data_IF_432427379715
#
_entry.id   IF_432427379715
#
_cell.length_a   1.000
_cell.length_b   1.000
_cell.length_c   1.000
_cell.angle_alpha   90.00
_cell.angle_beta   90.00
_cell.angle_gamma   90.00
#
_symmetry.space_group_name_H-M   'P 1'
#
loop_
_entity.id
_entity.type
_entity.pdbx_description
1 polymer ?
#
# COMPACT_ATOMS: atom_id res chain seq x y z
N UNK A 1 -14.65 -5.81 -1.22
CA UNK A 1 -14.53 -4.31 -0.95
C UNK A 1 -13.77 -3.45 -1.26
N UNK A 2 -14.18 -2.22 -1.92
CA UNK A 2 -13.30 -1.28 -2.46
C UNK A 2 -12.54 -0.35 -1.32
N UNK A 3 -13.05 -0.13 -0.34
CA UNK A 3 -12.33 0.23 0.91
C UNK A 3 -12.92 -0.49 2.27
N UNK A 4 -11.62 -0.52 3.32
CA UNK A 4 -11.85 -1.25 4.63
C UNK A 4 -11.00 -0.41 5.77
N UNK A 5 -11.41 -0.20 6.52
CA UNK A 5 -11.07 0.07 8.01
C UNK A 5 -10.82 -1.00 8.94
N UNK A 6 -10.27 -1.54 9.60
CA UNK A 6 -9.70 -2.07 10.65
C UNK A 6 -9.04 -1.22 11.74
N UNK A 7 -9.58 -1.39 12.98
CA UNK A 7 -8.83 -1.16 14.12
C UNK A 7 -7.98 -1.95 14.74
N UNK A 8 -6.93 -0.95 15.29
CA UNK A 8 -5.22 -1.85 15.94
C UNK A 8 -4.92 -0.94 16.54
N UNK A 9 -3.34 -1.42 16.70
CA UNK A 9 -2.55 -0.15 17.51
C UNK A 9 -2.90 1.10 16.64
N UNK A 10 -2.65 0.42 15.28
CA UNK A 10 -2.68 1.90 14.17
C UNK A 10 -3.98 1.80 13.30
N UNK A 11 -4.82 2.61 13.15
CA UNK A 11 -5.32 2.29 11.82
C UNK A 11 -5.32 1.62 10.83
N UNK A 12 -6.13 0.63 10.01
CA UNK A 12 -5.45 -0.03 8.99
C UNK A 12 -6.60 0.08 7.80
N UNK A 13 -5.57 1.02 6.81
CA UNK A 13 -6.91 1.80 6.06
C UNK A 13 -6.46 -0.08 4.62
N UNK A 14 -7.19 -0.15 3.81
CA UNK A 14 -7.38 -0.84 3.05
C UNK A 14 -8.16 -0.87 2.03
N UNK A 15 -7.09 -0.63 1.02
CA UNK A 15 -8.02 -0.40 -0.49
C UNK A 15 -7.67 -1.13 -1.47
N UNK A 16 -8.82 -1.54 -2.35
CA UNK A 16 -8.59 -2.00 -3.78
C UNK A 16 -9.23 -1.66 -4.50
N UNK A 17 -8.05 -0.62 -5.56
CA UNK A 17 -8.08 -0.08 -6.52
C UNK A 17 -8.42 -0.01 -8.05
N UNK A 18 -8.50 -1.48 -8.24
CA UNK A 18 -9.05 -2.54 -9.12
C UNK A 18 -10.40 -1.66 -9.33
N UNK A 19 -10.91 -2.20 -8.30
CA UNK A 19 -12.45 -2.15 -8.35
C UNK A 19 -13.06 -0.36 -7.97
N UNK A 20 -12.22 0.58 -8.33
CA UNK A 20 -12.35 2.11 -7.71
C UNK A 20 -12.22 3.12 -9.51
N UNK A 21 -11.56 1.95 -10.22
CA UNK A 21 -11.97 3.30 -11.56
C UNK A 21 -13.13 3.41 -12.23
N UNK A 22 -14.54 2.59 -11.73
CA UNK A 22 -15.61 2.79 -12.27
C UNK A 22 -16.47 3.91 -11.03
N UNK A 23 -15.66 4.20 -10.13
CA UNK A 23 -16.20 5.12 -9.10
C UNK A 23 -15.28 5.99 -8.00
N UNK A 24 -14.36 6.39 -9.32
CA UNK A 24 -12.69 6.78 -8.28
C UNK A 24 -13.06 8.16 -7.71
N UNK A 25 -13.92 9.18 -9.01
CA UNK A 25 -14.42 10.38 -8.36
C UNK A 25 -15.45 10.91 -6.86
N UNK A 26 -16.25 9.27 -6.59
CA UNK A 26 -16.90 9.32 -5.22
C UNK A 26 -16.07 9.18 -3.63
N UNK A 27 -14.72 8.86 -3.94
CA UNK A 27 -13.96 8.30 -3.18
C UNK A 27 -12.59 9.15 -3.01
N UNK A 28 -12.76 10.10 -1.94
CA UNK A 28 -11.74 10.64 -1.51
C UNK A 28 -10.74 9.95 -0.79
N UNK A 29 -9.26 9.48 -1.61
CA UNK A 29 -8.41 8.66 -1.73
C UNK A 29 -7.26 9.47 -0.33
N UNK A 30 -7.40 11.01 -0.55
CA UNK A 30 -6.30 11.32 0.32
C UNK A 30 -6.49 11.29 1.61
N UNK A 31 -7.48 11.36 2.39
CA UNK A 31 -7.76 10.75 3.78
C UNK A 31 -7.58 9.52 4.28
N UNK A 32 -7.55 8.73 3.53
CA UNK A 32 -7.17 7.46 3.31
C UNK A 32 -5.38 6.93 3.27
N UNK A 33 -4.84 7.87 2.44
CA UNK A 33 -3.43 7.66 1.80
C UNK A 33 -2.69 8.77 2.95
N UNK A 34 -3.44 9.98 3.28
CA UNK A 34 -2.47 10.58 3.94
C UNK A 34 -2.95 10.96 5.49
N UNK A 35 -3.88 9.66 6.02
CA UNK A 35 -4.10 9.88 7.30
C UNK A 35 -2.97 9.21 8.44
N UNK A 36 -3.76 9.15 9.44
CA UNK A 36 -3.11 8.98 10.74
C UNK A 36 -2.61 7.09 10.73
N UNK A 37 -2.70 6.36 9.90
CA UNK A 37 -2.91 5.18 9.95
C UNK A 37 -1.93 4.23 9.16
N UNK A 38 -2.03 3.28 8.94
CA UNK A 38 -1.37 2.50 7.78
C UNK A 38 -2.15 2.51 6.51
N UNK A 39 -1.69 2.38 5.25
CA UNK A 39 -2.49 2.15 4.09
C UNK A 39 -1.72 0.95 2.99
N UNK A 40 -2.75 0.13 3.09
CA UNK A 40 -2.57 -1.06 1.99
C UNK A 40 -3.32 -1.03 0.85
N UNK A 41 -2.62 -0.74 -0.07
CA UNK A 41 -3.38 -0.02 -1.58
C UNK A 41 -3.00 -1.71 -2.90
N UNK A 42 -4.39 -2.27 -2.49
CA UNK A 42 -4.21 -3.45 -4.03
C UNK A 42 -4.09 -2.53 -5.10
N UNK A 43 -3.78 -2.96 -6.12
CA UNK A 43 -3.24 -2.77 -7.63
C UNK A 43 -3.15 -0.94 -7.48
N UNK A 44 -1.94 -0.80 -6.79
CA UNK A 44 -1.70 0.85 -6.95
C UNK A 44 -1.02 1.32 -7.89
N UNK A 45 -0.49 0.75 -8.56
CA UNK A 45 -0.03 1.26 -9.79
C UNK A 45 -0.72 1.85 -11.21
N UNK A 46 -1.75 1.40 -10.31
CA UNK A 46 -3.33 2.12 -10.84
C UNK A 46 -3.82 3.72 -11.11
N UNK A 47 -3.25 4.11 -9.54
CA UNK A 47 -2.90 5.07 -9.10
C UNK A 47 -2.24 6.14 -9.91
N UNK A 48 -1.02 5.90 -10.55
CA UNK A 48 -0.68 6.71 -11.21
C UNK A 48 0.07 7.68 -10.82
N UNK A 49 -0.22 8.93 -11.37
CA UNK A 49 0.67 10.14 -10.54
C UNK A 49 -0.21 10.51 -9.28
N UNK A 50 -1.10 10.30 -8.45
CA UNK A 50 -1.53 9.97 -7.88
C UNK A 50 -1.06 9.34 -6.55
N UNK A 51 0.02 8.27 -6.65
CA UNK A 51 0.99 7.93 -5.92
C UNK A 51 1.34 8.76 -4.69
N UNK A 52 1.56 8.34 -3.33
CA UNK A 52 2.32 9.57 -2.47
C UNK A 52 3.60 9.45 -3.11
N UNK A 53 4.55 10.54 -2.73
CA UNK A 53 6.21 10.64 -3.07
C UNK A 53 6.83 9.46 -1.92
N UNK A 54 6.30 8.69 -1.31
CA UNK A 54 6.80 7.55 -0.46
C UNK A 54 6.04 6.85 -0.26
N UNK A 55 6.66 5.29 -0.36
CA UNK A 55 6.02 4.48 -0.27
C UNK A 55 6.99 3.43 -0.33
N UNK A 56 6.24 1.90 0.30
CA UNK A 56 6.74 0.78 0.63
C UNK A 56 5.91 -0.18 -0.59
N UNK A 57 6.61 -0.29 -1.61
CA UNK A 57 5.97 -1.14 -2.80
C UNK A 57 5.93 -2.74 -2.42
N UNK A 58 5.46 -3.58 -2.72
CA UNK A 58 5.49 -4.86 -2.40
C UNK A 58 4.91 -5.56 -3.83
N UNK A 59 5.54 -6.27 -4.44
CA UNK A 59 5.06 -7.18 -5.86
C UNK A 59 5.38 -8.66 -5.35
N UNK A 60 3.77 -9.35 -5.49
CA UNK A 60 3.67 -10.57 -5.22
C UNK A 60 3.75 -11.63 -6.55
N UNK A 61 5.05 -12.29 -6.85
CA UNK A 61 5.01 -12.99 -7.74
C UNK A 61 4.72 -14.54 -7.29
N UNK A 62 4.16 -15.50 -8.33
CA UNK A 62 3.68 -16.81 -8.43
C UNK A 62 4.90 -17.37 -8.94
N UNK A 63 5.48 -18.77 -7.97
CA UNK A 63 6.09 -19.38 -8.25
C UNK A 63 5.76 -20.93 -8.19
N UNK A 64 6.39 -21.97 -8.94
CA UNK A 64 6.08 -23.31 -8.59
C UNK A 64 5.15 -23.86 -7.47
N UNK A 65 6.43 -23.66 -6.21
CA UNK A 65 5.83 -24.23 -4.84
C UNK A 65 5.51 -23.01 -3.66
N UNK A 66 5.05 -21.74 -4.52
CA UNK A 66 5.05 -20.78 -3.17
C UNK A 66 4.77 -19.20 -4.17
N UNK A 67 5.73 -18.24 -3.60
CA UNK A 67 5.07 -17.07 -3.77
C UNK A 67 6.61 -16.26 -3.77
N UNK A 68 7.46 -15.40 -4.40
CA UNK A 68 8.28 -14.40 -4.29
C UNK A 68 7.86 -13.27 -3.85
N UNK A 69 7.94 -12.26 -2.85
CA UNK A 69 7.76 -11.29 -1.94
C UNK A 69 8.87 -10.48 -2.98
N UNK A 70 8.88 -9.49 -4.07
CA UNK A 70 9.99 -8.16 -4.01
C UNK A 70 9.28 -6.80 -3.50
N UNK A 71 10.32 -6.15 -3.16
CA UNK A 71 9.78 -4.99 -1.96
C UNK A 71 10.68 -3.89 -2.59
N UNK A 72 9.95 -2.74 -3.07
CA UNK A 72 10.94 -1.54 -3.76
C UNK A 72 10.31 -0.30 -2.47
N UNK A 73 11.54 0.26 -1.75
CA UNK A 73 11.25 1.37 -0.87
C UNK A 73 11.43 2.59 -2.32
N UNK A 74 10.53 3.57 -1.86
CA UNK A 74 10.18 5.10 -2.40
C UNK A 74 10.44 5.85 -1.42
N UNK A 75 11.34 6.83 -1.22
CA UNK A 75 11.73 7.61 -0.14
C UNK A 75 12.04 7.18 1.25
N UNK A 76 12.64 8.59 2.41
CA UNK A 76 13.76 7.72 3.33
C UNK A 76 12.58 7.14 4.50
N UNK A 77 11.59 7.55 4.43
CA UNK A 77 10.68 6.61 5.66
C UNK A 77 10.69 5.15 4.90
N UNK A 78 10.17 4.72 3.38
CA UNK A 78 10.21 3.86 2.96
C UNK A 78 11.25 2.75 3.47
N UNK A 79 12.47 3.35 2.96
CA UNK A 79 14.40 2.89 2.92
C UNK A 79 14.08 2.34 4.26
N UNK A 80 14.35 3.11 4.97
CA UNK A 80 14.29 2.61 6.52
C UNK A 80 13.55 1.40 7.01
N UNK A 81 12.03 1.36 6.35
CA UNK A 81 11.33 0.47 7.01
C UNK A 81 11.83 -0.99 6.29
N UNK A 82 12.24 -0.57 5.37
CA UNK A 82 13.12 -2.28 4.27
C UNK A 82 13.85 -2.13 4.95
N UNK A 83 15.19 -1.71 5.47
CA UNK A 83 16.30 -2.05 6.10
C UNK A 83 15.80 -2.59 7.68
N UNK A 84 15.50 -2.00 8.44
CA UNK A 84 14.61 -2.63 9.40
C UNK A 84 13.74 -3.93 9.51
N UNK A 85 13.10 -4.57 8.20
CA UNK A 85 12.48 -5.20 7.98
C UNK A 85 13.76 -6.66 7.09
N UNK A 86 15.04 -6.20 7.06
CA UNK A 86 15.90 -6.73 6.66
C UNK A 86 16.53 -7.71 7.73
N UNK A 87 16.83 -6.80 8.37
CA UNK A 87 18.04 -6.42 9.24
C UNK A 87 17.54 -6.64 10.97
N UNK A 88 16.48 -6.27 11.39
CA UNK A 88 15.65 -5.95 12.26
C UNK A 88 15.32 -7.34 12.99
N UNK A 89 16.24 -7.76 13.84
CA UNK A 89 15.53 -8.34 14.95
C UNK A 89 15.79 -8.15 15.97
#
# INVERSE_FOLDING_TARGET
>A
TIVREYEGRLPLYHLDVYRIEGDADSIDLDEFIFGGGVTVIEWGNLLGDALPDAYLELEILKEADGRRLNFQAKGLRAEKLLEELQYGV
#
